data_IF_675768835343
#
_entry.id   IF_675768835343
#
_cell.length_a   1.000
_cell.length_b   1.000
_cell.length_c   1.000
_cell.angle_alpha   90.00
_cell.angle_beta   90.00
_cell.angle_gamma   90.00
#
_symmetry.space_group_name_H-M   'P 1'
#
loop_
_entity.id
_entity.type
_entity.pdbx_description
1 polymer ?
#
# COMPACT_ATOMS: atom_id res chain seq x y z
N UNK A 1 19.54 -1.38 5.50
CA UNK A 1 18.96 -1.99 3.81
C UNK A 1 18.62 -3.08 4.21
N UNK A 2 17.34 -3.90 3.39
CA UNK A 2 16.97 -5.60 3.14
C UNK A 2 16.86 -6.05 1.72
N UNK A 3 17.42 -6.50 1.14
CA UNK A 3 17.47 -7.23 -0.31
C UNK A 3 16.65 -8.29 -0.44
N UNK A 4 15.45 -8.13 -0.90
CA UNK A 4 14.41 -9.34 -0.90
C UNK A 4 13.90 -9.64 -2.13
N UNK A 5 14.01 -10.77 -2.89
CA UNK A 5 13.27 -11.93 -3.90
C UNK A 5 11.67 -11.46 -4.02
N UNK A 6 10.67 -11.07 -4.67
CA UNK A 6 9.29 -11.80 -4.58
C UNK A 6 9.28 -11.87 -6.66
N UNK A 7 8.14 -12.26 -6.73
CA UNK A 7 7.07 -12.57 -8.11
C UNK A 7 7.61 -11.09 -8.50
N UNK A 8 7.32 -11.16 -9.65
CA UNK A 8 7.47 -10.04 -10.41
C UNK A 8 6.86 -9.14 -10.63
N UNK A 9 5.39 -9.46 -10.45
CA UNK A 9 3.64 -8.75 -10.13
C UNK A 9 4.10 -7.99 -8.99
N UNK A 10 4.37 -9.08 -8.15
CA UNK A 10 4.58 -7.91 -6.78
C UNK A 10 5.68 -7.00 -6.82
N UNK A 11 6.91 -7.24 -7.00
CA UNK A 11 7.77 -5.86 -7.09
C UNK A 11 7.49 -5.30 -7.69
N UNK A 12 6.76 -5.03 -9.04
CA UNK A 12 6.20 -4.38 -10.01
C UNK A 12 4.77 -3.19 -8.81
N UNK A 13 4.64 -4.07 -8.24
CA UNK A 13 3.69 -3.55 -7.40
C UNK A 13 4.46 -2.54 -5.81
N UNK A 14 4.70 -3.12 -5.65
CA UNK A 14 5.85 -2.32 -4.91
C UNK A 14 6.15 -1.16 -5.25
N UNK A 15 7.23 -1.10 -5.97
CA UNK A 15 8.05 -0.01 -7.09
C UNK A 15 7.30 1.04 -7.83
N UNK A 16 5.51 0.67 -8.03
CA UNK A 16 4.93 1.26 -8.69
C UNK A 16 4.49 2.90 -8.24
N UNK A 17 4.78 3.78 -9.41
CA UNK A 17 4.46 5.46 -9.28
C UNK A 17 2.48 5.76 -9.31
N UNK A 18 2.42 6.54 -8.78
CA UNK A 18 1.08 7.39 -8.67
C UNK A 18 1.14 7.74 -10.67
N UNK A 19 -0.54 6.70 -11.22
CA UNK A 19 -0.56 6.98 -12.84
C UNK A 19 -0.18 5.28 -13.44
N UNK A 20 0.63 4.61 -12.61
CA UNK A 20 0.85 3.16 -13.45
C UNK A 20 -0.03 2.21 -12.75
N UNK A 21 -0.63 1.36 -13.86
CA UNK A 21 -1.31 -0.06 -13.71
C UNK A 21 -0.76 -0.49 -12.76
N UNK A 22 -0.02 -1.08 -12.37
CA UNK A 22 0.27 -1.67 -11.11
C UNK A 22 0.14 -0.71 -9.47
N UNK A 23 0.18 0.45 -10.08
CA UNK A 23 -0.52 1.21 -8.36
C UNK A 23 -1.77 0.91 -7.56
N UNK A 24 -1.20 0.43 -6.28
CA UNK A 24 -2.11 0.04 -5.63
C UNK A 24 -1.69 0.28 -3.93
N UNK A 25 -2.95 -0.21 -3.46
CA UNK A 25 -2.50 0.21 -1.74
C UNK A 25 -0.97 -0.12 -0.89
N UNK A 26 -0.89 -1.34 -1.73
CA UNK A 26 0.76 -1.93 -1.09
C UNK A 26 1.76 -1.10 -1.67
N UNK A 27 1.45 -0.23 -2.73
CA UNK A 27 2.93 0.64 -3.50
C UNK A 27 2.75 2.05 -2.22
N UNK A 28 1.63 2.69 -2.09
CA UNK A 28 1.44 3.75 -1.02
C UNK A 28 2.04 3.36 0.65
N UNK A 29 1.86 2.58 0.34
CA UNK A 29 1.91 2.04 2.24
C UNK A 29 3.14 2.06 1.88
N UNK A 30 3.87 0.97 0.90
CA UNK A 30 5.68 0.54 1.43
C UNK A 30 6.09 1.97 1.21
N UNK A 31 5.89 2.92 0.35
CA UNK A 31 6.58 3.58 -0.23
C UNK A 31 6.37 5.31 0.67
N UNK A 32 5.37 4.81 1.72
CA UNK A 32 5.25 5.82 2.97
C UNK A 32 6.35 5.03 3.35
N UNK A 33 6.67 4.27 4.16
CA UNK A 33 7.72 3.87 5.34
C UNK A 33 8.74 3.94 4.89
N UNK A 34 9.51 3.48 3.61
CA UNK A 34 10.65 3.17 3.18
C UNK A 34 10.50 3.67 1.36
N UNK A 35 11.73 4.24 1.02
CA UNK A 35 12.41 3.62 -0.16
C UNK A 35 12.70 2.41 -0.60
N UNK A 36 12.04 2.33 -1.92
CA UNK A 36 12.47 0.88 -2.59
C UNK A 36 12.69 1.27 -3.80
N UNK A 37 13.13 0.65 -4.21
CA UNK A 37 14.09 0.07 -5.51
C UNK A 37 13.93 -1.17 -6.16
N UNK A 38 13.92 -1.69 -7.61
CA UNK A 38 14.16 -2.37 -8.49
C UNK A 38 15.14 -2.57 -8.37
N UNK A 39 16.02 -4.08 -8.28
CA UNK A 39 17.57 -3.77 -8.18
C UNK A 39 17.85 -4.64 -9.64
N UNK A 40 17.06 -5.96 -9.76
CA UNK A 40 17.49 -6.65 -11.25
C UNK A 40 15.81 -7.91 -11.08
N UNK A 41 16.05 -8.24 -12.48
CA UNK A 41 15.01 -9.62 -12.66
C UNK A 41 16.12 -10.66 -12.99
N UNK A 42 15.03 -11.65 -12.20
CA UNK A 42 15.91 -13.47 -12.11
C UNK A 42 14.96 -14.08 -12.83
N UNK A 43 15.38 -15.06 -13.56
CA UNK A 43 14.75 -15.93 -14.59
C UNK A 43 14.12 -16.48 -13.57
N UNK A 44 13.27 -17.57 -14.48
CA UNK A 44 12.61 -18.93 -13.10
C UNK A 44 13.65 -19.70 -13.64
N UNK A 45 14.33 -20.18 -14.77
CA UNK A 45 15.35 -21.24 -15.11
C UNK A 45 16.76 -21.33 -14.10
N UNK A 46 16.70 -20.13 -12.85
CA UNK A 46 17.77 -19.84 -11.89
C UNK A 46 17.25 -20.61 -10.21
N UNK A 47 15.69 -21.50 -10.96
CA UNK A 47 15.44 -22.05 -9.46
C UNK A 47 15.28 -23.31 -9.84
N UNK A 48 15.08 -23.99 -8.82
CA UNK A 48 14.94 -25.78 -8.57
C UNK A 48 14.08 -26.24 -7.60
N UNK A 49 12.75 -26.49 -7.58
CA UNK A 49 12.12 -26.47 -9.22
C UNK A 49 12.25 -25.40 -9.48
N UNK A 50 11.84 -24.97 -11.01
CA UNK A 50 11.06 -23.60 -11.53
C UNK A 50 9.80 -23.19 -10.86
N UNK A 51 9.95 -22.27 -11.04
CA UNK A 51 8.40 -21.68 -10.52
C UNK A 51 7.69 -20.92 -11.66
N UNK A 52 6.40 -20.85 -11.60
CA UNK A 52 5.56 -20.52 -12.70
C UNK A 52 6.00 -19.30 -13.39
N UNK A 53 6.52 -18.47 -12.35
CA UNK A 53 6.35 -17.29 -12.70
C UNK A 53 7.67 -16.22 -13.02
N UNK A 54 8.27 -15.47 -13.10
CA UNK A 54 9.47 -14.65 -13.41
C UNK A 54 9.55 -14.14 -11.49
N UNK A 55 11.18 -13.73 -11.45
CA UNK A 55 11.16 -13.28 -10.01
C UNK A 55 11.86 -11.54 -10.39
N UNK A 56 12.23 -11.20 -9.20
CA UNK A 56 12.61 -9.76 -8.83
C UNK A 56 13.17 -9.96 -8.06
N UNK A 57 14.25 -9.11 -7.59
CA UNK A 57 15.25 -8.67 -6.31
C UNK A 57 14.77 -7.32 -5.96
N UNK A 58 14.08 -6.91 -5.57
CA UNK A 58 13.90 -5.56 -4.48
C UNK A 58 14.57 -5.22 -3.45
N UNK A 59 15.26 -3.78 -3.58
CA UNK A 59 16.20 -2.94 -2.47
C UNK A 59 14.73 -2.26 -1.87
N UNK A 60 14.56 -2.61 -0.12
CA UNK A 60 13.71 -2.03 0.67
C UNK A 60 14.43 -1.24 1.83
N UNK A 61 14.53 0.19 1.96
CA UNK A 61 15.34 1.20 2.86
C UNK A 61 13.80 1.82 4.08
N UNK A 62 13.71 1.14 4.83
CA UNK A 62 13.35 1.80 6.09
C UNK A 62 13.81 3.36 6.41
N UNK A 63 12.69 4.25 6.22
CA UNK A 63 12.58 5.65 6.39
C UNK A 63 12.64 6.02 7.67
N UNK A 64 14.05 6.83 8.05
CA UNK A 64 14.67 7.01 9.38
C UNK A 64 14.76 8.93 9.42
N UNK A 65 14.23 9.15 10.38
CA UNK A 65 12.35 8.59 11.12
C UNK A 65 11.91 8.64 10.11
N UNK A 66 10.66 7.71 10.49
CA UNK A 66 9.35 7.41 9.63
C UNK A 66 8.61 8.53 10.03
N UNK A 67 7.82 9.20 8.77
CA UNK A 67 7.42 10.28 8.98
C UNK A 67 6.04 9.99 10.28
N UNK A 68 5.87 11.51 10.63
CA UNK A 68 5.02 11.24 11.75
C UNK A 68 3.72 11.28 11.51
N UNK A 69 3.23 9.68 11.30
CA UNK A 69 2.17 9.66 10.43
C UNK A 69 1.07 8.87 11.51
N UNK A 70 -0.04 8.39 12.00
CA UNK A 70 -0.60 7.59 12.54
C UNK A 70 -1.09 6.46 11.32
N UNK A 71 -0.05 5.37 11.40
CA UNK A 71 -0.51 4.37 10.33
C UNK A 71 -2.16 3.66 10.74
N UNK A 72 -2.87 3.50 11.48
CA UNK A 72 -4.03 3.01 11.35
C UNK A 72 -4.98 3.65 10.55
N UNK A 73 -5.15 5.03 11.27
CA UNK A 73 -5.77 6.05 10.45
C UNK A 73 -5.52 6.14 9.05
N UNK A 74 -3.99 5.92 8.54
CA UNK A 74 -3.55 5.95 7.30
C UNK A 74 -4.14 4.51 6.53
N UNK A 75 -3.59 3.27 7.18
CA UNK A 75 -4.48 2.30 6.43
C UNK A 75 -5.74 2.46 6.41
N UNK A 76 -6.44 2.87 7.75
CA UNK A 76 -8.11 2.83 7.00
C UNK A 76 -8.64 4.21 6.05
N UNK A 77 -8.02 4.87 5.56
CA UNK A 77 -8.18 6.13 4.78
C UNK A 77 -7.47 5.30 3.63
N UNK A 78 -6.47 4.83 3.49
CA UNK A 78 -5.86 3.80 2.06
C UNK A 78 -6.94 2.53 1.58
N UNK A 79 -7.54 2.17 2.96
CA UNK A 79 -8.27 1.18 2.29
C UNK A 79 -9.39 1.61 1.60
N UNK A 80 -10.00 2.52 2.18
CA UNK A 80 -11.15 3.44 1.61
C UNK A 80 -10.74 3.84 -0.02
N UNK A 81 -9.98 4.69 -0.13
CA UNK A 81 -9.27 5.10 -1.14
C UNK A 81 -9.35 4.34 -2.46
N UNK A 82 -8.46 2.93 -1.91
CA UNK A 82 -8.11 1.57 -3.00
C UNK A 82 -8.59 0.52 -3.14
N UNK A 83 -10.29 0.99 -2.94
CA UNK A 83 -11.23 -0.02 -2.95
C UNK A 83 -11.89 -0.07 -3.93
N UNK A 84 -11.69 0.79 -4.60
CA UNK A 84 -12.17 1.19 -6.37
C UNK A 84 -11.08 2.27 -7.00
N UNK A 85 -10.38 2.09 -6.76
CA UNK A 85 -8.96 2.71 -7.41
C UNK A 85 -9.29 3.64 -8.72
N UNK A 86 -10.05 3.10 -9.97
CA UNK A 86 -10.20 3.80 -10.24
C UNK A 86 -11.89 5.02 -10.32
N UNK A 87 -12.37 4.60 -9.42
CA UNK A 87 -13.64 6.00 -8.96
C UNK A 87 -13.09 7.10 -8.11
N UNK A 88 -13.49 8.20 -8.49
CA UNK A 88 -13.24 8.75 -7.66
C UNK A 88 -13.86 9.15 -6.23
N UNK A 89 -12.66 9.56 -5.63
CA UNK A 89 -12.69 9.77 -3.61
C UNK A 89 -14.03 9.89 -3.36
N UNK A 90 -15.03 10.67 -3.99
CA UNK A 90 -16.31 11.02 -3.65
C UNK A 90 -17.40 9.76 -3.57
N UNK A 91 -17.01 8.94 -4.61
CA UNK A 91 -17.68 7.94 -5.27
C UNK A 91 -17.42 6.47 -3.85
N UNK A 92 -16.18 6.53 -3.44
CA UNK A 92 -15.68 5.97 -2.97
C UNK A 92 -16.28 6.02 -1.04
N UNK A 93 -15.93 7.19 -0.40
CA UNK A 93 -16.78 8.09 0.90
C UNK A 93 -18.74 7.76 0.90
N UNK A 94 -19.01 7.81 0.02
CA UNK A 94 -20.34 7.60 -0.38
C UNK A 94 -21.30 6.10 -0.14
N UNK A 95 -20.25 5.15 0.03
CA UNK A 95 -20.31 3.72 0.82
C UNK A 95 -21.01 3.71 2.03
N UNK A 96 -22.23 2.98 2.45
CA UNK A 96 -23.02 3.25 3.76
C UNK A 96 -21.75 2.87 4.85
N UNK A 97 -21.20 1.93 4.70
CA UNK A 97 -20.54 0.92 5.31
C UNK A 97 -19.35 2.22 5.88
N UNK A 98 -19.06 3.23 4.85
CA UNK A 98 -17.94 3.74 5.11
C UNK A 98 -18.14 5.09 6.18
N UNK A 99 -19.21 5.35 5.97
CA UNK A 99 -20.58 6.27 6.57
C UNK A 99 -20.60 6.36 8.21
N UNK A 100 -21.26 4.42 8.23
CA UNK A 100 -21.56 4.21 9.43
C UNK A 100 -20.51 4.05 10.06
N UNK A 101 -19.61 4.01 9.39
CA UNK A 101 -18.12 3.78 10.54
C UNK A 101 -17.44 4.95 10.79
N UNK A 102 -17.04 6.41 9.46
CA UNK A 102 -17.11 7.76 10.16
C UNK A 102 -17.52 8.13 11.14
N UNK A 103 -19.53 8.01 11.02
CA UNK A 103 -19.98 8.82 11.92
C UNK A 103 -19.81 8.20 13.23
N UNK A 104 -19.14 6.89 13.43
CA UNK A 104 -19.40 6.14 14.89
C UNK A 104 -18.03 6.35 15.31
N UNK A 105 -17.02 6.81 14.82
CA UNK A 105 -15.75 7.31 15.00
C UNK A 105 -15.96 8.74 15.47
N UNK A 106 -16.95 9.65 14.75
CA UNK A 106 -16.74 10.71 15.03
C UNK A 106 -17.40 11.43 16.26
N UNK A 107 -18.91 10.45 16.19
CA UNK A 107 -19.60 10.21 17.69
C UNK A 107 -18.15 10.34 18.65
N UNK A 108 -17.85 9.08 18.47
CA UNK A 108 -16.80 8.92 19.88
C UNK A 108 -15.53 9.64 20.17
N UNK A 109 -15.45 10.69 18.93
CA UNK A 109 -14.13 11.95 18.77
C UNK A 109 -14.74 13.15 20.07
N UNK A 110 -15.87 13.22 19.73
CA UNK A 110 -17.60 14.37 20.32
C UNK A 110 -17.08 13.83 21.77
N UNK A 111 -17.31 12.67 21.79
CA UNK A 111 -17.94 12.45 23.38
C UNK A 111 -16.84 12.57 24.29
N UNK A 112 -15.43 11.80 23.57
CA UNK A 112 -14.09 12.12 24.59
C UNK A 112 -13.52 13.71 24.59
N UNK A 113 -13.86 14.56 23.76
CA UNK A 113 -13.52 16.01 23.70
C UNK A 113 -14.41 17.08 24.40
N UNK A 114 -15.64 16.21 24.73
CA UNK A 114 -16.62 17.37 25.25
C UNK A 114 -17.25 18.80 24.30
N UNK A 115 -17.20 17.90 23.44
CA UNK A 115 -17.95 18.67 22.19
C UNK A 115 -19.53 17.95 21.45
#
# INVERSE_FOLDING_TARGET
CAVLMFQREFAERLVAQPGDKAYCRLSVNVQLLARVDMLLKVGKNNFRPPPKVESNVVRVEPKIPPPPINYQEWDGLTRIAFGRKNKTLAAAFKQTTVLAMLEKNYQRHCSLNNK
#
